data_IF_965693259460
#
_entry.id   IF_965693259460
#
_cell.length_a   1.000
_cell.length_b   1.000
_cell.length_c   1.000
_cell.angle_alpha   90.00
_cell.angle_beta   90.00
_cell.angle_gamma   90.00
#
_symmetry.space_group_name_H-M   'P 1'
#
loop_
_entity.id
_entity.type
_entity.pdbx_description
1 polymer ?
#
# COMPACT_ATOMS: atom_id res chain seq x y z
N UNK A 1 3.32 -12.59 -2.59
CA UNK A 1 1.81 -12.75 -1.99
C UNK A 1 1.74 -12.43 -0.50
N UNK A 2 0.80 -11.98 0.09
CA UNK A 2 0.34 -11.82 1.09
C UNK A 2 -0.57 -13.05 1.89
N UNK A 3 -1.52 -13.68 1.19
CA UNK A 3 -1.82 -15.16 1.84
C UNK A 3 -1.28 -16.01 3.20
N UNK A 4 -1.92 -15.80 4.19
CA UNK A 4 -1.05 -17.15 5.45
C UNK A 4 0.06 -16.45 5.74
N UNK A 5 0.17 -15.21 5.93
CA UNK A 5 1.73 -14.53 6.26
C UNK A 5 0.80 -13.25 7.72
N UNK A 6 2.11 -13.14 8.71
CA UNK A 6 1.32 -12.25 9.56
C UNK A 6 2.19 -11.16 8.78
N UNK A 7 1.36 -9.94 8.43
CA UNK A 7 1.49 -8.53 7.67
C UNK A 7 1.83 -7.44 9.26
N UNK A 8 2.50 -6.43 8.92
CA UNK A 8 2.17 -5.30 8.87
C UNK A 8 1.59 -4.39 8.31
N UNK A 9 0.59 -3.33 9.53
CA UNK A 9 -0.51 -2.57 8.58
C UNK A 9 -0.40 -1.18 9.36
N UNK A 10 0.04 0.00 8.20
CA UNK A 10 -0.02 1.09 8.50
C UNK A 10 -1.17 1.82 7.88
N UNK A 11 -2.71 2.08 8.98
CA UNK A 11 -3.84 2.57 8.02
C UNK A 11 -3.61 4.17 8.09
N UNK A 12 -3.95 4.67 7.35
CA UNK A 12 -4.02 5.83 6.10
C UNK A 12 -5.16 7.00 7.05
N UNK A 13 -6.19 6.15 6.25
CA UNK A 13 -7.64 6.40 5.77
C UNK A 13 -8.44 5.97 6.30
N UNK A 14 -9.87 5.91 6.34
CA UNK A 14 -11.17 5.68 5.96
C UNK A 14 -11.53 6.00 4.96
N UNK A 15 -12.44 5.32 3.85
CA UNK A 15 -12.89 5.63 3.11
C UNK A 15 -14.22 6.04 2.80
N UNK A 16 -14.89 6.47 2.14
CA UNK A 16 -15.95 6.93 2.02
C UNK A 16 -17.13 5.83 2.06
N UNK A 17 -17.20 4.66 2.30
CA UNK A 17 -17.27 3.15 2.52
C UNK A 17 -17.07 2.43 3.17
N UNK A 18 -16.44 3.55 4.45
CA UNK A 18 -16.03 2.74 5.86
C UNK A 18 -14.72 1.79 5.22
N UNK A 19 -14.43 1.72 4.28
CA UNK A 19 -13.16 0.88 4.26
C UNK A 19 -11.41 1.60 4.64
N UNK A 20 -10.95 0.58 5.16
CA UNK A 20 -9.55 1.17 5.44
C UNK A 20 -8.27 1.73 4.65
N UNK A 21 -7.86 2.30 4.05
CA UNK A 21 -7.08 2.39 3.42
C UNK A 21 -5.61 3.06 4.11
N UNK A 22 -4.72 1.24 3.75
CA UNK A 22 -3.43 1.55 4.45
C UNK A 22 -2.16 1.07 4.07
N UNK A 23 -1.16 0.91 4.16
CA UNK A 23 -0.09 0.22 3.83
C UNK A 23 0.22 -1.20 4.64
N UNK A 24 0.69 -1.72 3.30
CA UNK A 24 0.90 -3.36 4.01
C UNK A 24 2.23 -3.86 3.91
N UNK A 25 3.10 -4.79 5.06
CA UNK A 25 4.66 -4.79 5.02
C UNK A 25 4.75 -5.94 5.51
N UNK A 26 5.40 -6.51 5.01
CA UNK A 26 6.00 -8.09 4.71
C UNK A 26 7.77 -7.54 5.16
N UNK A 27 8.10 -8.34 6.43
CA UNK A 27 9.78 -8.06 7.00
C UNK A 27 10.22 -6.83 6.65
N UNK A 28 9.71 -5.67 7.10
CA UNK A 28 10.02 -4.41 6.65
C UNK A 28 9.42 -3.64 5.41
N UNK A 29 9.40 -4.47 4.49
CA UNK A 29 9.00 -4.76 2.77
C UNK A 29 7.40 -3.88 2.48
N UNK A 30 7.21 -3.06 2.30
CA UNK A 30 5.92 -2.12 1.41
C UNK A 30 5.47 -2.55 0.50
N UNK A 31 4.69 -3.80 0.58
CA UNK A 31 3.70 -4.67 -0.32
C UNK A 31 3.05 -4.18 -1.76
N UNK A 32 2.66 -2.60 -1.73
CA UNK A 32 2.24 -1.97 -2.60
C UNK A 32 3.19 -1.46 -3.62
N UNK A 33 4.49 -1.11 -2.93
CA UNK A 33 5.39 -0.55 -3.41
C UNK A 33 5.99 -1.23 -4.34
N UNK A 34 6.37 -2.53 -3.87
CA UNK A 34 7.19 -3.73 -4.53
C UNK A 34 5.92 -4.18 -5.97
N UNK A 35 4.65 -4.24 -5.86
CA UNK A 35 4.11 -4.29 -6.66
C UNK A 35 4.20 -3.07 -8.01
N UNK A 36 4.65 -2.20 -7.14
CA UNK A 36 4.25 -1.15 -8.11
C UNK A 36 6.06 -1.03 -9.09
N UNK A 37 7.14 -1.34 -8.51
CA UNK A 37 8.24 -1.29 -9.11
C UNK A 37 8.39 -3.07 -9.98
N UNK A 38 7.71 -4.31 -9.55
CA UNK A 38 7.42 -5.22 -10.21
C UNK A 38 7.12 -5.00 -11.44
N UNK A 39 6.36 -3.92 -11.81
CA UNK A 39 5.35 -3.70 -12.56
C UNK A 39 4.00 -4.82 -13.08
N UNK A 40 3.35 -5.06 -11.47
CA UNK A 40 2.20 -5.32 -10.87
C UNK A 40 1.22 -4.65 -11.09
N UNK A 41 1.36 -3.63 -10.45
CA UNK A 41 0.59 -2.67 -10.33
C UNK A 41 1.01 -1.22 -10.32
N UNK A 42 -0.21 -0.18 -10.82
CA UNK A 42 0.07 1.30 -10.83
C UNK A 42 -0.25 2.31 -9.74
N UNK A 43 -0.32 3.01 -9.39
CA UNK A 43 -0.42 4.80 -8.35
C UNK A 43 -1.53 5.10 -8.68
N UNK A 44 -2.38 4.80 -7.56
CA UNK A 44 -3.61 5.62 -8.04
C UNK A 44 -3.53 6.97 -7.05
N UNK A 45 -3.58 8.09 -8.26
CA UNK A 45 -3.04 8.96 -7.52
C UNK A 45 -4.15 9.64 -6.78
N UNK A 46 -5.79 9.18 -6.88
CA UNK A 46 -6.12 9.44 -5.77
C UNK A 46 -6.14 9.33 -4.30
N UNK A 47 -5.58 8.48 -3.94
CA UNK A 47 -5.32 7.39 -2.69
C UNK A 47 -3.96 7.93 -2.08
N UNK A 48 -2.92 8.01 -3.13
CA UNK A 48 -1.96 7.44 -2.99
C UNK A 48 -0.77 8.65 -2.23
N UNK A 49 -1.42 9.87 -2.20
CA UNK A 49 -1.10 11.37 -1.66
C UNK A 49 -0.34 10.85 -0.40
N UNK A 50 -0.73 10.41 0.46
CA UNK A 50 -0.53 9.61 1.64
C UNK A 50 0.49 9.13 1.90
N UNK A 51 0.90 8.39 1.50
CA UNK A 51 2.07 7.55 1.15
C UNK A 51 3.07 7.83 0.39
N UNK A 52 4.30 8.32 1.33
CA UNK A 52 5.62 8.79 0.75
C UNK A 52 6.53 8.37 0.12
N UNK A 53 6.15 6.96 -0.30
CA UNK A 53 7.34 6.58 -1.43
C UNK A 53 6.69 6.72 -2.48
N UNK A 54 5.16 7.00 -3.00
CA UNK A 54 4.50 7.05 -4.32
C UNK A 54 4.65 8.25 -4.84
N UNK A 55 5.29 9.07 -4.33
CA UNK A 55 5.93 10.68 -4.62
C UNK A 55 6.96 10.31 -5.62
N UNK A 56 7.51 9.46 -5.78
CA UNK A 56 9.19 8.73 -6.14
C UNK A 56 8.73 8.44 -7.87
N UNK A 57 7.70 8.19 -8.14
CA UNK A 57 7.09 7.73 -9.61
C UNK A 57 7.01 8.16 -10.45
#
# INVERSE_FOLDING_TARGET
MVLGRLVGIRRITTDRYGRTVAELFIDDKNVGQQQVLNGFAVISREHAWQCAWSSRS
#
